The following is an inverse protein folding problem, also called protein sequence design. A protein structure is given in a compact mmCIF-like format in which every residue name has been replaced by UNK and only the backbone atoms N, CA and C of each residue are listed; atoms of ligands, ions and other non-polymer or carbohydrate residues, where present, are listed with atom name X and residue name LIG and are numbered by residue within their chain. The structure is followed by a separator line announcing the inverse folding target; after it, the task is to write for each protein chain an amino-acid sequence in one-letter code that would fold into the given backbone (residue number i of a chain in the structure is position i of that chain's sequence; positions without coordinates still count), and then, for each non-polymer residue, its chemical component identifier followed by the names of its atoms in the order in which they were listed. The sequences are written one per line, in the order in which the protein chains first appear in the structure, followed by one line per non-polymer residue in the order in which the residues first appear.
data_IF_466390616468
#
_entry.id   IF_466390616468
#
_cell.length_a   1.000
_cell.length_b   1.000
_cell.length_c   1.000
_cell.angle_alpha   90.00
_cell.angle_beta   90.00
_cell.angle_gamma   90.00
#
_symmetry.space_group_name_H-M   'P 1'
#
loop_
_entity.id
_entity.type
_entity.pdbx_description
1 polymer ?
#
# COMPACT_ATOMS: atom_id res chain seq x y z
N UNK A 1 1.84 63.83 38.73
CA UNK A 1 1.65 62.83 37.51
C UNK A 1 3.06 62.52 37.50
N UNK A 2 2.57 60.73 38.07
CA UNK A 2 3.56 59.45 38.34
C UNK A 2 3.00 58.50 37.16
N UNK A 3 3.31 58.03 36.43
CA UNK A 3 2.84 56.97 35.48
C UNK A 3 4.19 55.40 35.86
N UNK A 4 3.41 54.53 36.18
CA UNK A 4 4.14 53.10 36.51
C UNK A 4 3.47 52.50 35.29
N UNK A 5 4.70 52.07 34.54
CA UNK A 5 4.45 51.05 34.12
C UNK A 5 4.51 49.88 34.39
N UNK A 6 3.47 48.77 34.12
CA UNK A 6 3.34 47.46 34.68
C UNK A 6 3.81 47.02 33.41
N UNK A 7 4.84 46.04 34.17
CA UNK A 7 5.21 44.64 32.89
C UNK A 7 4.09 43.96 33.07
N UNK A 8 3.18 43.40 31.81
CA UNK A 8 2.61 42.00 32.88
C UNK A 8 4.03 40.41 32.05
N UNK A 9 4.01 40.00 33.34
CA UNK A 9 4.75 38.79 33.24
C UNK A 9 3.22 38.03 32.42
N UNK A 10 4.19 37.13 31.04
CA UNK A 10 3.79 36.27 30.52
C UNK A 10 3.70 34.80 31.14
N UNK A 11 3.16 34.25 31.79
CA UNK A 11 3.22 32.79 32.36
C UNK A 11 2.67 32.20 31.48
N UNK A 12 3.30 31.38 30.58
CA UNK A 12 3.34 30.07 29.79
C UNK A 12 3.16 28.95 30.48
N UNK A 13 1.80 28.93 30.12
CA UNK A 13 1.22 27.79 30.56
C UNK A 13 1.58 26.92 29.81
N UNK A 14 1.86 25.71 30.37
CA UNK A 14 2.53 24.12 29.38
C UNK A 14 0.90 23.67 29.72
N UNK A 15 0.25 23.48 28.69
CA UNK A 15 -0.46 22.45 28.31
C UNK A 15 -0.28 21.03 28.54
N UNK A 16 -0.33 19.84 29.14
CA UNK A 16 -0.23 18.89 28.80
C UNK A 16 -0.58 18.50 27.32
N UNK A 17 -0.07 17.71 26.57
CA UNK A 17 -0.73 16.92 25.37
C UNK A 17 -1.10 15.70 26.35
N UNK A 18 -2.39 16.04 26.38
CA UNK A 18 -3.20 14.24 26.17
C UNK A 18 -3.03 13.84 25.08
N UNK A 19 -2.30 12.70 25.21
CA UNK A 19 -2.36 11.31 24.31
C UNK A 19 -3.99 11.27 24.56
N UNK A 20 -5.07 11.45 23.41
CA UNK A 20 -6.40 10.45 22.83
C UNK A 20 -5.73 9.73 22.97
N UNK A 21 -5.98 8.30 23.49
CA UNK A 21 -6.26 7.46 22.84
C UNK A 21 -6.55 7.17 21.82
N UNK A 22 -6.39 7.40 20.67
CA UNK A 22 -7.26 6.87 19.43
C UNK A 22 -7.74 5.46 19.92
N UNK A 23 -9.00 5.48 19.57
CA UNK A 23 -9.78 4.38 19.82
C UNK A 23 -9.26 3.12 18.27
N UNK A 24 -9.22 2.29 18.36
CA UNK A 24 -9.47 1.49 17.27
C UNK A 24 -10.10 1.85 16.13
N UNK A 25 -9.20 2.26 15.21
CA UNK A 25 -9.91 2.61 13.87
C UNK A 25 -10.76 1.15 13.29
N UNK A 26 -12.12 1.12 12.65
CA UNK A 26 -12.40 0.47 12.07
C UNK A 26 -12.40 0.60 10.42
N UNK A 27 -12.58 -0.73 9.57
CA UNK A 27 -12.65 -0.73 8.22
C UNK A 27 -13.91 -1.58 8.68
N UNK A 28 -15.31 -0.75 7.88
CA UNK A 28 -16.29 -2.21 7.66
C UNK A 28 -16.12 -1.99 6.25
N UNK A 29 -16.16 -3.60 6.24
CA UNK A 29 -15.68 -4.03 5.00
C UNK A 29 -17.25 -5.11 4.85
N UNK A 30 -18.27 -4.56 3.30
CA UNK A 30 -19.25 -5.00 2.70
C UNK A 30 -18.76 -6.37 1.51
N UNK A 31 -19.73 -7.18 1.86
CA UNK A 31 -19.33 -8.72 0.70
C UNK A 31 -20.95 -9.10 0.69
N UNK A 32 -21.44 -10.07 -0.30
CA UNK A 32 -22.53 -10.60 -0.46
C UNK A 32 -22.78 -11.53 -0.09
N UNK A 33 -23.82 -11.76 0.81
CA UNK A 33 -24.05 -13.57 1.64
C UNK A 33 -23.86 -14.08 0.80
N UNK A 34 -23.70 -15.33 1.20
CA UNK A 34 -23.51 -16.97 0.07
C UNK A 34 -24.94 -17.10 -0.55
N UNK A 35 -25.81 -17.15 0.54
CA UNK A 35 -27.46 -17.29 1.12
C UNK A 35 -27.83 -16.54 -0.58
N UNK A 36 -27.47 -15.53 -1.15
CA UNK A 36 -28.09 -14.69 -1.84
C UNK A 36 -27.91 -15.70 -3.41
N UNK A 37 -26.57 -16.02 -4.15
CA UNK A 37 -26.37 -16.38 -4.81
C UNK A 37 -26.10 -18.09 -5.09
N UNK A 38 -26.31 -19.11 -3.79
CA UNK A 38 -26.25 -20.09 -3.48
C UNK A 38 -25.02 -20.68 -4.13
N UNK A 39 -23.58 -19.49 -3.39
CA UNK A 39 -22.28 -19.31 -3.99
C UNK A 39 -21.31 -20.46 -2.94
N UNK A 40 -20.20 -20.88 -3.08
CA UNK A 40 -19.21 -21.03 -2.18
C UNK A 40 -18.31 -20.20 -1.91
N UNK A 41 -18.26 -18.84 -2.97
CA UNK A 41 -17.29 -17.89 -2.89
C UNK A 41 -17.45 -16.15 -2.60
N UNK A 42 -18.18 -16.49 -1.26
CA UNK A 42 -18.30 -15.33 -0.17
C UNK A 42 -17.59 -15.20 0.56
N UNK A 43 -17.15 -13.78 1.32
CA UNK A 43 -16.56 -13.77 2.15
C UNK A 43 -17.66 -15.03 3.48
N UNK A 44 -18.38 -15.15 3.50
CA UNK A 44 -19.55 -16.44 4.27
C UNK A 44 -19.66 -17.25 4.27
N UNK A 45 -18.71 -17.74 2.89
CA UNK A 45 -18.81 -19.20 2.25
C UNK A 45 -17.54 -19.97 2.85
N UNK A 46 -17.67 -20.97 2.27
CA UNK A 46 -16.89 -22.29 2.74
C UNK A 46 -15.02 -22.03 1.91
N UNK A 47 -15.26 -21.25 0.52
CA UNK A 47 -14.12 -21.42 0.21
C UNK A 47 -12.85 -19.92 0.02
N UNK A 48 -13.97 -19.37 1.07
CA UNK A 48 -13.13 -18.18 1.71
C UNK A 48 -12.56 -17.97 3.04
N UNK A 49 -13.41 -19.56 3.43
CA UNK A 49 -12.75 -19.45 5.22
C UNK A 49 -11.47 -18.67 5.57
N UNK A 50 -9.84 -19.18 4.83
CA UNK A 50 -8.98 -18.53 5.06
C UNK A 50 -9.10 -16.96 4.45
N UNK A 51 -9.55 -16.45 3.73
CA UNK A 51 -9.52 -15.15 3.20
C UNK A 51 -10.22 -14.53 4.27
N UNK A 52 -11.78 -14.22 4.75
CA UNK A 52 -12.27 -13.86 5.50
C UNK A 52 -11.55 -14.30 7.39
N UNK A 53 -10.33 -15.34 7.63
CA UNK A 53 -9.99 -15.45 8.94
C UNK A 53 -8.63 -14.13 8.89
N UNK A 54 -7.60 -14.23 7.81
CA UNK A 54 -7.18 -13.35 7.84
C UNK A 54 -7.55 -12.15 7.59
N UNK A 55 -8.21 -11.88 7.06
CA UNK A 55 -8.77 -10.81 7.36
C UNK A 55 -9.32 -9.85 8.67
N UNK A 56 -10.07 -10.82 9.11
CA UNK A 56 -10.53 -10.98 10.87
C UNK A 56 -9.06 -10.87 12.28
N UNK A 57 -7.94 -11.56 11.78
CA UNK A 57 -7.00 -11.24 12.59
C UNK A 57 -6.50 -10.29 12.97
N UNK A 58 -6.44 -9.93 14.15
CA UNK A 58 -5.70 -9.05 15.07
C UNK A 58 -3.99 -8.41 14.58
N UNK A 59 -3.84 -9.32 14.13
CA UNK A 59 -1.97 -9.30 13.80
C UNK A 59 -2.14 -9.15 12.90
N UNK A 60 -3.03 -9.25 11.88
CA UNK A 60 -3.32 -8.35 10.55
C UNK A 60 -4.09 -7.08 10.46
N UNK A 61 -4.74 -7.09 10.88
CA UNK A 61 -5.69 -5.87 10.97
C UNK A 61 -6.29 -5.83 12.35
N UNK A 62 -5.55 -4.59 13.29
CA UNK A 62 -5.98 -4.76 14.43
C UNK A 62 -4.97 -3.26 15.34
N UNK A 63 -5.32 -2.92 16.35
CA UNK A 63 -4.59 -1.35 17.41
C UNK A 63 -3.16 -2.08 17.11
N UNK A 64 -2.54 -3.37 17.24
CA UNK A 64 -0.88 -3.67 17.14
C UNK A 64 -0.82 -4.56 15.79
N UNK A 65 -1.36 -4.67 14.87
CA UNK A 65 -1.58 -5.60 13.38
C UNK A 65 -0.41 -4.42 12.86
N UNK A 66 -0.02 -5.24 11.40
CA UNK A 66 0.58 -5.05 10.73
C UNK A 66 0.11 -3.55 10.00
N UNK A 67 -1.36 -3.66 9.99
CA UNK A 67 -2.55 -2.40 9.70
C UNK A 67 -3.24 -2.32 10.74
N UNK A 68 -2.93 -1.09 11.43
CA UNK A 68 -3.45 -0.40 12.65
C UNK A 68 -5.08 0.11 12.69
N UNK A 69 -5.81 -0.80 11.66
CA UNK A 69 -7.07 -1.01 11.58
C UNK A 69 -8.04 -2.29 12.14
N UNK A 70 -8.83 -2.38 12.62
CA UNK A 70 -9.75 -3.70 12.83
C UNK A 70 -10.80 -3.83 11.38
N UNK A 71 -10.92 -5.21 11.01
CA UNK A 71 -12.18 -4.92 9.94
C UNK A 71 -13.27 -5.69 10.66
N UNK A 72 -14.28 -4.82 9.98
CA UNK A 72 -15.74 -5.53 10.49
C UNK A 72 -16.75 -5.90 9.19
N UNK A 73 -16.76 -7.55 8.97
CA UNK A 73 -17.35 -7.79 7.64
C UNK A 73 -18.93 -8.16 7.99
N UNK A 74 -19.67 -7.26 7.21
CA UNK A 74 -20.76 -7.66 7.05
C UNK A 74 -21.42 -8.31 5.63
N UNK A 75 -21.79 -9.30 5.74
CA UNK A 75 -22.39 -10.30 4.45
C UNK A 75 -23.84 -9.64 4.20
N UNK A 76 -24.50 -9.00 2.82
CA UNK A 76 -25.45 -9.24 2.71
C UNK A 76 -26.56 -9.90 1.88
N UNK A 77 -27.45 -9.73 1.59
CA UNK A 77 -28.51 -10.53 1.02
C UNK A 77 -29.26 -9.28 0.37
N UNK A 78 -29.09 -7.72 0.66
CA UNK A 78 -30.09 -6.75 0.27
C UNK A 78 -29.60 -6.03 -0.95
N UNK A 79 -30.92 -5.68 -1.84
CA UNK A 79 -30.67 -5.21 -2.77
C UNK A 79 -29.90 -4.26 -2.46
N UNK A 80 -28.64 -4.24 -4.00
CA UNK A 80 -27.48 -3.04 -3.59
C UNK A 80 -28.05 -1.88 -4.35
N UNK A 81 -27.97 -0.73 -3.43
CA UNK A 81 -28.24 0.99 -3.57
C UNK A 81 -27.03 1.55 -2.66
N UNK A 82 -27.30 2.97 -3.07
CA UNK A 82 -26.39 3.82 -2.33
C UNK A 82 -26.61 4.11 -0.99
N UNK A 83 -27.98 3.71 -0.44
CA UNK A 83 -27.86 3.48 1.22
C UNK A 83 -27.18 2.62 1.62
N UNK A 84 -26.79 1.48 1.28
CA UNK A 84 -26.36 0.60 1.93
C UNK A 84 -24.96 0.52 1.60
N UNK A 85 -24.74 1.10 0.46
CA UNK A 85 -23.32 1.20 0.35
C UNK A 85 -22.68 2.11 1.10
N UNK A 86 -23.36 2.87 1.35
CA UNK A 86 -22.69 4.26 2.23
C UNK A 86 -22.39 3.87 3.85
N UNK A 87 -22.49 2.61 4.38
CA UNK A 87 -22.24 1.76 5.12
C UNK A 87 -20.80 1.32 5.28
N UNK A 88 -20.15 1.08 4.22
CA UNK A 88 -19.01 0.28 3.66
C UNK A 88 -18.09 1.15 3.62
N UNK A 89 -16.84 0.95 3.88
CA UNK A 89 -15.67 1.57 3.32
C UNK A 89 -15.08 0.97 1.91
N UNK A 90 -15.38 -0.53 1.85
CA UNK A 90 -14.93 -1.16 1.02
C UNK A 90 -15.57 -2.18 0.94
N UNK A 91 -16.16 -3.16 -0.39
CA UNK A 91 -16.63 -3.81 -1.21
C UNK A 91 -16.47 -4.74 -1.94
N UNK A 92 -16.09 -6.19 -1.20
CA UNK A 92 -15.81 -7.33 -2.17
C UNK A 92 -17.05 -8.11 -2.79
N UNK A 93 -16.61 -8.27 -4.21
CA UNK A 93 -17.39 -9.35 -4.80
C UNK A 93 -16.56 -10.60 -5.12
N UNK A 94 -17.28 -11.68 -4.75
CA UNK A 94 -16.19 -13.04 -5.06
C UNK A 94 -16.77 -13.41 -6.52
N UNK A 95 -16.90 -15.03 -6.51
CA UNK A 95 -17.56 -15.69 -7.42
C UNK A 95 -19.29 -15.84 -7.91
N UNK A 96 -19.76 -14.93 -8.43
CA UNK A 96 -21.27 -14.17 -8.66
C UNK A 96 -21.63 -14.63 -9.89
N UNK A 97 -22.62 -15.68 -10.18
CA UNK A 97 -23.33 -16.13 -11.53
C UNK A 97 -24.21 -15.32 -12.01
N UNK A 98 -24.19 -14.69 -13.40
CA UNK A 98 -24.77 -13.33 -13.70
C UNK A 98 -26.33 -14.12 -14.30
N UNK A 99 -26.13 -15.46 -14.52
CA UNK A 99 -27.48 -16.05 -14.48
C UNK A 99 -28.54 -15.87 -13.83
N UNK A 100 -28.19 -16.61 -12.15
CA UNK A 100 -28.54 -16.22 -11.02
C UNK A 100 -29.98 -15.60 -11.11
N UNK A 101 -31.18 -16.27 -10.49
CA UNK A 101 -32.38 -15.76 -10.41
C UNK A 101 -32.33 -14.36 -9.33
N UNK A 102 -30.99 -13.81 -8.29
CA UNK A 102 -30.75 -13.17 -7.15
C UNK A 102 -29.41 -12.47 -7.58
N UNK A 103 -29.16 -12.69 -9.13
CA UNK A 103 -28.51 -11.83 -10.04
C UNK A 103 -28.45 -10.28 -9.78
N UNK A 104 -27.12 -9.52 -9.82
CA UNK A 104 -27.13 -8.06 -9.76
C UNK A 104 -28.02 -6.94 -11.09
N UNK A 105 -29.46 -6.58 -10.18
CA UNK A 105 -29.98 -5.67 -11.37
C UNK A 105 -29.14 -4.55 -11.98
N UNK A 106 -29.13 -4.19 -13.76
CA UNK A 106 -28.65 -3.35 -13.89
C UNK A 106 -28.59 -1.85 -13.05
N UNK A 107 -29.42 -1.58 -12.27
CA UNK A 107 -29.82 -0.69 -11.28
C UNK A 107 -28.79 -0.80 -9.80
N UNK A 108 -28.53 -2.07 -9.43
CA UNK A 108 -27.41 -2.56 -8.59
C UNK A 108 -26.28 -2.47 -8.80
N UNK A 109 -25.91 -3.00 -10.28
CA UNK A 109 -24.41 -2.52 -10.70
C UNK A 109 -24.19 -0.98 -11.29
N UNK A 110 -25.67 -0.14 -11.57
CA UNK A 110 -25.20 1.13 -11.53
C UNK A 110 -25.01 1.88 -9.94
N UNK A 111 -25.42 1.29 -9.10
CA UNK A 111 -25.57 1.86 -7.51
C UNK A 111 -23.74 1.49 -7.03
N UNK A 112 -23.19 0.38 -7.60
CA UNK A 112 -21.84 0.03 -7.41
C UNK A 112 -20.81 1.19 -7.91
N UNK A 113 -21.15 1.38 -9.36
CA UNK A 113 -20.69 2.21 -10.31
C UNK A 113 -20.54 4.05 -9.48
N UNK A 114 -21.62 3.98 -9.58
CA UNK A 114 -21.67 5.38 -8.76
C UNK A 114 -21.45 5.33 -7.29
N UNK A 115 -20.95 4.67 -6.43
CA UNK A 115 -20.65 4.68 -5.32
C UNK A 115 -19.06 4.43 -5.21
N UNK A 116 -18.96 4.01 -6.19
CA UNK A 116 -17.02 4.03 -6.48
C UNK A 116 -16.85 5.47 -7.00
N UNK A 117 -17.68 5.65 -7.84
CA UNK A 117 -17.11 7.17 -8.38
C UNK A 117 -17.59 8.29 -7.54
N UNK A 118 -18.61 8.30 -6.34
CA UNK A 118 -18.16 9.05 -5.38
C UNK A 118 -17.55 8.71 -4.13
N UNK A 119 -16.28 7.93 -4.31
CA UNK A 119 -15.42 7.73 -3.11
C UNK A 119 -15.21 6.23 -2.55
N UNK A 120 -16.33 5.73 -2.92
CA UNK A 120 -16.37 4.22 -2.39
C UNK A 120 -15.26 3.06 -2.77
N UNK A 121 -14.73 2.03 -2.36
CA UNK A 121 -13.83 1.24 -2.98
C UNK A 121 -14.24 -0.56 -3.20
N UNK A 122 -13.84 -1.07 -3.74
CA UNK A 122 -13.75 -2.20 -4.16
C UNK A 122 -12.91 -3.24 -4.54
N UNK A 123 -13.11 -4.28 -4.30
CA UNK A 123 -12.62 -5.49 -4.51
C UNK A 123 -13.19 -6.19 -5.44
N UNK A 124 -12.95 -6.81 -6.63
CA UNK A 124 -13.82 -7.66 -7.72
C UNK A 124 -12.85 -8.85 -7.68
N UNK A 125 -13.59 -9.79 -8.09
CA UNK A 125 -13.19 -11.05 -9.20
C UNK A 125 -13.43 -11.47 -9.61
N UNK A 126 -13.40 -11.59 -11.12
CA UNK A 126 -13.68 -11.73 -12.17
C UNK A 126 -13.48 -13.45 -12.19
N UNK A 127 -14.15 -13.95 -13.25
CA UNK A 127 -13.67 -15.52 -13.40
C UNK A 127 -13.74 -15.98 -14.94
N UNK A 128 -14.88 -15.69 -15.40
CA UNK A 128 -15.06 -16.00 -16.61
C UNK A 128 -16.40 -15.71 -17.16
N UNK A 129 -16.97 -15.42 -18.46
CA UNK A 129 -17.72 -14.49 -19.33
C UNK A 129 -19.38 -14.61 -17.93
N UNK A 130 -19.27 -15.72 -17.43
CA UNK A 130 -20.67 -15.86 -16.99
C UNK A 130 -20.92 -15.12 -15.40
N UNK A 131 -19.57 -14.68 -14.86
CA UNK A 131 -18.97 -14.49 -13.55
C UNK A 131 -18.34 -12.81 -13.60
N UNK A 132 -18.78 -11.96 -14.17
CA UNK A 132 -17.80 -10.97 -14.58
C UNK A 132 -18.87 -9.39 -14.66
N UNK A 133 -20.26 -9.59 -14.57
CA UNK A 133 -20.79 -8.34 -14.77
C UNK A 133 -20.67 -7.24 -13.55
N UNK A 134 -19.87 -7.58 -12.98
CA UNK A 134 -19.62 -5.72 -12.40
C UNK A 134 -18.41 -6.02 -12.84
N UNK A 135 -17.38 -6.51 -13.61
CA UNK A 135 -16.24 -5.93 -14.13
C UNK A 135 -16.34 -5.59 -15.45
N UNK A 136 -17.78 -5.73 -16.25
CA UNK A 136 -18.21 -5.66 -17.37
C UNK A 136 -18.64 -4.32 -17.11
N UNK A 137 -19.36 -4.01 -15.94
CA UNK A 137 -19.81 -2.38 -16.02
C UNK A 137 -18.58 -1.53 -15.53
N UNK A 138 -17.49 -2.26 -14.80
CA UNK A 138 -16.32 -1.09 -15.07
C UNK A 138 -15.85 -0.86 -15.94
N UNK A 139 -16.39 -1.74 -17.04
CA UNK A 139 -15.26 -1.62 -18.49
C UNK A 139 -14.42 -2.30 -18.43
N UNK A 140 -13.84 -3.85 -18.18
CA UNK A 140 -13.14 -4.78 -18.15
C UNK A 140 -13.79 -5.95 -17.75
N UNK A 141 -14.35 -6.37 -18.61
CA UNK A 141 -15.12 -7.58 -19.35
C UNK A 141 -13.68 -8.76 -19.10
N UNK A 142 -13.96 -9.97 -18.71
CA UNK A 142 -12.83 -10.93 -19.06
C UNK A 142 -12.85 -11.69 -20.52
N UNK A 143 -12.20 -11.36 -21.06
CA UNK A 143 -11.84 -11.76 -22.54
C UNK A 143 -11.38 -12.79 -23.37
N UNK A 144 -10.66 -13.90 -22.42
CA UNK A 144 -10.02 -15.33 -22.31
C UNK A 144 -9.59 -15.56 -21.52
N UNK A 145 -8.61 -16.97 -21.64
CA UNK A 145 -8.42 -18.09 -20.44
C UNK A 145 -6.98 -17.18 -20.24
N UNK A 146 -6.93 -17.20 -18.74
CA UNK A 146 -5.85 -16.69 -18.18
C UNK A 146 -4.97 -18.17 -17.67
N UNK A 147 -3.52 -18.17 -16.93
CA UNK A 147 -3.09 -18.86 -16.43
C UNK A 147 -2.97 -18.79 -15.15
N UNK A 148 -2.17 -20.13 -14.31
CA UNK A 148 -1.81 -20.27 -12.94
C UNK A 148 -0.85 -19.51 -12.21
N UNK A 149 0.15 -19.05 -13.17
CA UNK A 149 1.39 -18.37 -12.60
C UNK A 149 0.62 -17.08 -13.04
N UNK A 150 0.60 -15.76 -12.20
CA UNK A 150 0.11 -14.36 -12.49
C UNK A 150 2.07 -13.38 -12.12
N UNK A 151 2.03 -12.89 -12.60
CA UNK A 151 3.05 -12.00 -12.26
C UNK A 151 2.52 -10.99 -11.62
N UNK A 152 3.57 -10.14 -10.46
CA UNK A 152 3.75 -9.02 -10.62
C UNK A 152 3.98 -7.71 -11.33
N UNK A 153 3.78 -7.30 -12.55
CA UNK A 153 3.84 -6.99 -13.72
C UNK A 153 2.87 -5.76 -14.23
N UNK A 154 3.56 -5.26 -15.10
CA UNK A 154 2.99 -3.92 -16.03
C UNK A 154 3.42 -2.15 -15.58
N UNK A 155 2.93 -1.34 -15.83
CA UNK A 155 3.28 -0.19 -15.58
C UNK A 155 2.89 0.27 -13.89
N UNK A 156 1.70 -0.68 -13.09
CA UNK A 156 1.28 -0.42 -11.83
C UNK A 156 2.01 -1.45 -10.71
N UNK A 157 2.77 -1.93 -11.61
CA UNK A 157 3.56 -3.19 -10.36
C UNK A 157 4.05 -2.78 -8.97
N UNK A 158 4.39 -1.62 -9.11
CA UNK A 158 4.65 -0.92 -7.88
C UNK A 158 3.28 -0.33 -7.05
N UNK A 159 2.71 -0.03 -7.14
CA UNK A 159 1.50 0.33 -6.78
C UNK A 159 1.02 -0.14 -5.10
N UNK A 160 0.56 0.38 -4.26
CA UNK A 160 0.24 0.29 -2.83
C UNK A 160 -0.32 -1.03 -2.62
N UNK A 161 -1.54 -1.22 -3.57
CA UNK A 161 -1.95 -2.88 -3.24
C UNK A 161 -1.35 -4.12 -3.68
N UNK A 162 -0.22 -3.99 -3.74
CA UNK A 162 0.62 -4.98 -4.41
C UNK A 162 2.05 -4.85 -3.70
N UNK A 163 2.24 -3.64 -2.65
CA UNK A 163 3.73 -3.61 -2.18
C UNK A 163 3.22 -2.92 -0.58
N UNK A 164 2.18 -3.09 -0.40
CA UNK A 164 1.48 -2.40 0.97
C UNK A 164 2.42 -3.61 2.38
N UNK A 165 1.38 -3.05 3.05
CA UNK A 165 1.86 -3.95 4.70
C UNK A 165 1.99 -4.60 4.94
N UNK A 166 1.91 -5.77 4.25
CA UNK A 166 2.00 -7.22 4.68
C UNK A 166 2.96 -7.58 3.25
N UNK A 167 4.47 -7.03 2.54
CA UNK A 167 5.31 -6.99 1.99
C UNK A 167 5.08 -7.23 0.25
N UNK A 168 6.11 -7.43 -0.87
CA UNK A 168 5.56 -6.76 -2.14
C UNK A 168 5.56 -8.42 -2.68
N UNK A 169 4.17 -8.08 -3.19
CA UNK A 169 3.97 -9.59 -4.21
C UNK A 169 4.26 -9.40 -5.02
N UNK A 170 5.15 -10.57 -5.89
CA UNK A 170 6.16 -10.78 -6.61
C UNK A 170 4.88 -11.88 -7.82
N UNK A 171 4.40 -12.68 -7.54
CA UNK A 171 4.26 -13.62 -8.18
C UNK A 171 3.01 -14.48 -7.20
N UNK A 172 1.41 -14.33 -8.12
CA UNK A 172 0.94 -15.19 -7.44
C UNK A 172 0.46 -16.34 -7.95
N UNK A 173 -0.70 -17.15 -7.27
CA UNK A 173 -0.85 -18.41 -7.65
C UNK A 173 -2.90 -18.70 -8.44
N UNK A 174 -3.51 -18.61 -9.28
CA UNK A 174 -4.95 -18.63 -9.25
C UNK A 174 -5.00 -19.93 -9.95
N UNK A 175 -6.20 -20.75 -9.33
CA UNK A 175 -6.87 -22.30 -9.93
C UNK A 175 -8.19 -22.29 -10.60
N UNK A 176 -7.65 -23.32 -11.19
CA UNK A 176 -9.13 -24.03 -12.03
C UNK A 176 -9.39 -22.70 -13.41
N UNK A 177 -10.71 -22.40 -13.32
CA UNK A 177 -11.24 -21.88 -14.54
C UNK A 177 -10.69 -20.17 -14.32
N UNK A 178 -9.80 -19.74 -15.32
CA UNK A 178 -8.97 -18.36 -15.23
C UNK A 178 -9.26 -18.10 -16.14
N UNK A 179 -9.41 -16.27 -15.59
CA UNK A 179 -9.65 -15.40 -17.08
C UNK A 179 -8.53 -14.25 -16.91
N UNK A 180 -8.13 -13.49 -18.48
CA UNK A 180 -7.83 -12.89 -18.49
C UNK A 180 -8.49 -11.41 -18.85
N UNK A 181 -8.01 -10.48 -18.88
CA UNK A 181 -8.75 -8.85 -19.37
C UNK A 181 -7.88 -8.19 -20.67
N UNK A 182 -8.28 -7.34 -21.75
CA UNK A 182 -7.54 -7.03 -22.62
C UNK A 182 -7.08 -6.01 -21.78
N UNK A 183 -6.18 -5.14 -22.58
CA UNK A 183 -5.31 -4.22 -22.35
C UNK A 183 -6.15 -2.81 -22.31
N UNK A 184 -6.12 -2.84 -20.58
CA UNK A 184 -7.19 -1.34 -20.22
C UNK A 184 -6.97 -0.37 -21.55
N UNK A 185 -7.98 0.66 -21.15
CA UNK A 185 -7.98 2.18 -22.04
C UNK A 185 -7.21 3.05 -20.68
N UNK A 186 -7.80 2.83 -19.59
CA UNK A 186 -7.26 3.84 -18.24
C UNK A 186 -7.28 2.30 -17.35
N UNK A 187 -6.46 3.28 -16.36
CA UNK A 187 -5.85 2.48 -15.16
C UNK A 187 -4.97 1.66 -14.92
N UNK A 188 -3.34 0.72 -14.00
CA UNK A 188 -2.80 0.59 -14.15
C UNK A 188 -2.85 -1.04 -14.31
N UNK A 189 -2.18 -1.65 -15.29
CA UNK A 189 -2.34 -3.29 -15.04
C UNK A 189 -0.84 -3.37 -14.06
N UNK A 190 -1.90 -4.50 -13.26
CA UNK A 190 -0.80 -4.69 -12.04
C UNK A 190 -0.11 -6.21 -11.92
N UNK A 191 -1.44 -6.83 -12.48
CA UNK A 191 -0.69 -8.68 -12.73
C UNK A 191 -1.00 -8.86 -13.81
N UNK A 192 -0.26 -10.01 -14.44
CA UNK A 192 -0.19 -10.28 -15.89
C UNK A 192 -0.04 -11.98 -15.20
N UNK A 193 -0.25 -12.64 -16.45
CA UNK A 193 -0.25 -14.17 -16.98
C UNK A 193 1.55 -14.11 -16.86
N UNK A 194 2.40 -15.39 -16.38
CA UNK A 194 3.58 -15.27 -16.58
C UNK A 194 3.76 -15.66 -17.81
N UNK A 195 3.00 -16.21 -18.78
CA UNK A 195 3.19 -17.17 -20.16
C UNK A 195 2.82 -16.64 -21.16
N UNK A 196 1.60 -16.01 -21.34
CA UNK A 196 0.11 -15.15 -22.16
C UNK A 196 0.91 -13.36 -21.85
N UNK A 197 1.32 -12.78 -20.63
CA UNK A 197 1.48 -11.93 -20.50
C UNK A 197 0.29 -10.63 -20.71
N UNK A 198 -0.71 -11.35 -21.01
CA UNK A 198 -2.05 -10.85 -20.61
C UNK A 198 -2.56 -10.26 -19.47
N UNK A 199 -3.42 -9.32 -19.25
CA UNK A 199 -3.80 -8.76 -18.05
C UNK A 199 -4.31 -9.47 -16.95
N UNK A 200 -4.23 -9.85 -16.06
CA UNK A 200 -4.57 -10.45 -14.93
C UNK A 200 -5.35 -9.62 -13.63
N UNK A 201 -4.75 -8.36 -13.35
CA UNK A 201 -5.14 -7.76 -12.52
C UNK A 201 -5.10 -6.52 -13.11
N UNK A 202 -6.06 -5.18 -12.42
CA UNK A 202 -6.04 -3.74 -13.06
C UNK A 202 -6.75 -2.94 -12.02
N UNK A 203 -5.68 -1.89 -11.73
CA UNK A 203 -6.72 -1.16 -10.51
C UNK A 203 -6.92 0.10 -11.33
N UNK A 204 -8.16 0.77 -10.71
CA UNK A 204 -8.31 1.87 -11.24
C UNK A 204 -8.46 3.19 -10.27
N UNK A 205 -8.14 4.36 -10.42
CA UNK A 205 -8.82 5.23 -9.92
C UNK A 205 -10.00 5.88 -10.69
N UNK A 206 -11.37 5.89 -9.98
CA UNK A 206 -12.37 6.50 -10.48
C UNK A 206 -13.43 7.86 -9.67
N UNK A 207 -13.45 8.94 -10.63
CA UNK A 207 -13.77 9.71 -9.57
C UNK A 207 -12.67 9.85 -8.34
N UNK A 208 -13.72 9.96 -7.15
CA UNK A 208 -12.84 10.32 -5.91
C UNK A 208 -12.99 9.05 -5.51
N UNK A 209 -12.57 7.89 -5.94
CA UNK A 209 -13.06 6.44 -5.65
C UNK A 209 -11.98 5.19 -6.33
N UNK A 210 -12.34 4.03 -5.95
CA UNK A 210 -11.20 3.12 -6.58
C UNK A 210 -12.27 1.65 -6.60
N UNK A 211 -10.87 1.13 -7.49
CA UNK A 211 -11.44 -0.64 -7.78
C UNK A 211 -9.82 -1.25 -8.14
N UNK A 212 -10.04 -2.42 -7.82
CA UNK A 212 -9.10 -3.56 -7.55
C UNK A 212 -10.18 -4.43 -9.10
N UNK A 213 -9.22 -4.95 -9.85
CA UNK A 213 -10.41 -6.07 -10.63
C UNK A 213 -9.24 -7.39 -10.70
N UNK A 214 -9.55 -8.11 -10.29
CA UNK A 214 -8.88 -9.74 -9.99
C UNK A 214 -9.47 -10.32 -11.68
N UNK A 215 -9.12 -11.35 -12.08
CA UNK A 215 -9.33 -11.94 -13.27
C UNK A 215 -9.85 -13.23 -12.78
N UNK A 216 -9.35 -13.91 -11.52
CA UNK A 216 -9.82 -15.02 -10.79
C UNK A 216 -10.07 -15.09 -9.14
N UNK A 217 -11.50 -15.50 -9.05
CA UNK A 217 -11.96 -15.79 -7.02
C UNK A 217 -10.27 -16.07 -6.21
N UNK A 218 -9.54 -17.53 -7.21
CA UNK A 218 -8.75 -18.06 -6.70
C UNK A 218 -7.29 -17.52 -6.58
N UNK A 219 -7.28 -16.33 -6.52
CA UNK A 219 -6.37 -15.61 -6.29
C UNK A 219 -6.02 -15.11 -4.93
N UNK A 220 -7.20 -15.15 -4.32
CA UNK A 220 -7.63 -15.22 -2.62
C UNK A 220 -8.72 -15.73 -2.12
N UNK A 221 -8.39 -16.61 -2.55
CA UNK A 221 -9.51 -18.16 -1.92
C UNK A 221 -8.57 -19.55 -1.27
N UNK A 222 -9.19 -20.21 -0.70
CA UNK A 222 -8.59 -21.39 0.21
C UNK A 222 -8.22 -22.23 -1.05
N UNK A 223 -8.16 -22.30 -1.89
CA UNK A 223 -7.56 -22.83 -2.72
C UNK A 223 -5.83 -22.18 -3.19
N UNK A 224 -5.65 -20.98 -2.90
CA UNK A 224 -4.45 -20.21 -2.64
C UNK A 224 -3.88 -19.79 -1.52
N UNK A 225 -4.48 -19.55 -0.85
CA UNK A 225 -4.26 -18.56 0.55
C UNK A 225 -3.74 -20.16 1.11
N UNK A 226 -2.94 -19.44 1.98
CA UNK A 226 -1.85 -20.41 3.05
C UNK A 226 -2.66 -20.85 3.88
N UNK A 227 -3.16 -21.93 3.89
CA UNK A 227 -4.05 -22.95 4.69
C UNK A 227 -3.11 -23.15 6.81
N UNK A 228 -3.61 -21.93 7.39
CA UNK A 228 -3.22 -22.02 8.54
C UNK A 228 -3.91 -21.40 9.66
N UNK A 229 -5.55 -22.06 9.20
CA UNK A 229 -6.31 -21.26 10.11
C UNK A 229 -6.53 -19.44 10.19
N UNK A 230 -5.94 -18.83 9.25
CA UNK A 230 -5.89 -17.43 9.26
C UNK A 230 -4.74 -16.65 10.23
N UNK A 231 -3.83 -17.35 10.41
CA UNK A 231 -3.27 -16.85 11.53
C UNK A 231 -2.38 -15.79 11.19
N UNK A 232 -1.57 -15.99 9.86
CA UNK A 232 -0.50 -14.94 9.12
C UNK A 232 -0.82 -14.42 8.17
N UNK A 233 -0.07 -14.05 7.80
CA UNK A 233 0.07 -13.15 5.84
C UNK A 233 1.06 -13.86 5.79
N UNK A 234 1.19 -15.01 4.85
CA UNK A 234 2.44 -16.03 5.02
C UNK A 234 3.05 -15.97 3.27
N UNK A 235 2.51 -15.60 2.65
CA UNK A 235 2.39 -16.40 0.78
C UNK A 235 1.93 -14.57 0.16
N UNK A 236 2.43 -14.82 -1.03
CA UNK A 236 2.27 -13.69 -1.88
C UNK A 236 0.39 -13.67 -2.03
N UNK A 237 0.17 -14.52 -2.38
CA UNK A 237 -2.01 -14.58 -2.12
C UNK A 237 -2.04 -13.84 -0.82
N UNK A 238 -1.81 -14.40 0.15
CA UNK A 238 -2.07 -13.65 1.42
C UNK A 238 -1.85 -12.34 1.41
N UNK A 239 -0.56 -11.67 1.03
CA UNK A 239 -0.08 -10.33 0.87
C UNK A 239 -0.97 -9.93 -0.32
N UNK A 240 -1.06 -10.17 -1.45
CA UNK A 240 -2.26 -9.73 -2.00
C UNK A 240 -3.82 -9.28 -1.41
N UNK A 241 -4.16 -9.78 -0.89
CA UNK A 241 -5.47 -9.89 -0.33
C UNK A 241 -4.93 -9.05 0.91
N UNK A 242 -4.21 -8.94 1.74
CA UNK A 242 -4.36 -7.86 2.71
C UNK A 242 -3.46 -6.62 2.52
N UNK A 243 -3.04 -6.55 0.98
CA UNK A 243 -2.66 -5.11 0.60
C UNK A 243 -3.31 -4.43 0.03
N UNK A 244 -4.68 -5.71 -0.80
CA UNK A 244 -5.22 -4.92 -1.79
C UNK A 244 -6.32 -4.05 -0.58
N UNK A 245 -6.99 -4.78 0.49
CA UNK A 245 -8.12 -4.30 1.40
C UNK A 245 -7.48 -2.91 2.00
N UNK A 246 -6.13 -3.08 2.38
CA UNK A 246 -5.61 -2.14 3.14
C UNK A 246 -5.61 -0.94 2.22
N UNK A 247 -4.78 -0.51 1.10
CA UNK A 247 -5.09 0.55 -0.11
C UNK A 247 -6.39 0.25 -0.31
N UNK A 248 -7.39 0.19 -0.48
CA UNK A 248 -8.92 -0.15 -0.93
C UNK A 248 -9.51 0.96 0.59
N UNK A 249 -8.84 0.30 1.22
CA UNK A 249 -9.81 1.09 2.58
C UNK A 249 -9.20 2.36 3.26
N UNK A 250 -8.09 2.92 2.24
CA UNK A 250 -7.48 4.23 2.53
C UNK A 250 -6.34 4.15 3.39
N UNK A 251 -6.02 3.36 3.80
CA UNK A 251 -5.16 2.73 5.18
C UNK A 251 -3.63 3.13 4.80
N UNK A 252 -3.56 2.76 3.12
CA UNK A 252 -1.96 3.02 2.61
C UNK A 252 -2.43 3.67 1.40
N UNK A 253 -2.76 4.90 1.61
CA UNK A 253 -2.37 6.29 0.30
C UNK A 253 -1.33 6.78 -0.27
N UNK A 254 -0.32 6.70 0.53
CA UNK A 254 0.78 6.96 -0.06
C UNK A 254 1.83 5.66 -0.32
N UNK A 255 1.62 5.17 -1.79
CA UNK A 255 2.48 4.15 -2.53
C UNK A 255 3.90 4.26 -2.20
N UNK A 256 4.79 3.34 -2.76
CA UNK A 256 6.11 3.79 -2.54
C UNK A 256 7.02 4.65 -2.46
N UNK A 257 8.27 5.29 -2.38
CA UNK A 257 8.76 6.20 -2.71
C UNK A 257 8.38 6.35 -4.39
N UNK A 258 8.38 7.79 -4.90
CA UNK A 258 8.65 7.76 -5.85
C UNK A 258 10.00 8.59 -6.21
N UNK A 259 10.95 7.99 -7.09
CA UNK A 259 12.39 8.50 -7.17
C UNK A 259 12.02 10.21 -8.19
N UNK A 260 12.47 10.84 -7.33
CA UNK A 260 12.80 12.23 -7.66
C UNK A 260 14.53 12.55 -7.88
N UNK A 261 14.52 14.09 -8.73
CA UNK A 261 15.93 14.25 -8.61
C UNK A 261 16.80 14.29 -6.96
N UNK A 262 16.10 14.53 -6.06
CA UNK A 262 15.96 15.01 -5.03
C UNK A 262 15.52 13.88 -3.66
N UNK A 263 15.17 12.82 -4.24
CA UNK A 263 14.27 11.81 -3.12
C UNK A 263 15.28 10.38 -3.87
N UNK A 264 15.81 9.87 -2.67
CA UNK A 264 16.29 8.58 -2.76
C UNK A 264 15.42 7.14 -2.52
N UNK A 265 14.72 6.75 -2.74
CA UNK A 265 13.92 5.58 -3.18
C UNK A 265 14.60 4.16 -2.15
N UNK A 266 14.72 3.75 -1.41
CA UNK A 266 15.93 2.69 -0.76
C UNK A 266 14.41 1.50 -0.61
N UNK A 267 15.19 0.01 -1.05
CA UNK A 267 14.24 -0.95 -0.25
C UNK A 267 14.36 -1.27 1.15
N UNK A 268 13.40 -2.06 2.00
CA UNK A 268 13.44 -2.28 3.12
C UNK A 268 13.44 -4.23 2.29
N UNK A 269 13.11 -4.08 2.02
CA UNK A 269 12.96 -5.78 0.76
C UNK A 269 13.15 -5.34 -0.33
N UNK A 270 13.82 -6.52 -1.20
CA UNK A 270 14.01 -6.44 -2.87
C UNK A 270 12.65 -5.71 -3.18
N UNK A 271 12.95 -4.56 -4.24
CA UNK A 271 11.76 -3.73 -4.93
C UNK A 271 10.53 -3.35 -4.05
N UNK A 272 10.53 -3.42 -2.78
CA UNK A 272 9.52 -2.51 -1.85
C UNK A 272 9.75 -1.34 -2.14
N UNK A 273 10.66 -0.44 -2.46
CA UNK A 273 10.80 1.11 -2.51
C UNK A 273 10.40 1.51 -1.10
N UNK A 274 10.14 1.26 0.09
CA UNK A 274 9.83 1.55 1.00
C UNK A 274 10.53 2.73 2.10
N UNK A 275 11.34 3.32 1.74
CA UNK A 275 12.57 4.33 2.44
C UNK A 275 12.64 5.63 1.20
N UNK A 276 11.56 6.80 1.66
CA UNK A 276 12.58 8.08 0.86
C UNK A 276 13.43 8.38 1.78
N UNK A 277 14.48 8.77 1.20
CA UNK A 277 15.23 9.62 1.55
C UNK A 277 15.32 10.56 1.09
N UNK A 278 15.65 11.83 1.83
CA UNK A 278 16.16 13.26 1.13
C UNK A 278 17.61 13.44 2.58
N UNK A 279 18.24 14.98 1.43
CA UNK A 279 19.58 15.50 1.72
C UNK A 279 19.33 16.84 1.97
N UNK A 280 19.01 17.74 2.86
CA UNK A 280 19.12 18.84 2.81
C UNK A 280 20.46 19.93 3.26
N UNK A 281 21.68 20.24 2.61
CA UNK A 281 22.68 20.71 2.61
C UNK A 281 22.61 22.85 2.65
N UNK A 282 23.80 22.65 4.00
CA UNK A 282 24.07 24.42 3.92
C UNK A 282 25.37 24.64 4.87
N UNK A 283 25.78 25.06 4.17
CA UNK A 283 27.47 26.09 4.57
C UNK A 283 27.60 26.85 4.20
N UNK A 284 28.42 27.80 5.18
CA UNK A 284 29.49 28.81 4.97
C UNK A 284 30.47 28.94 4.26
N UNK A 285 30.76 27.83 3.97
CA UNK A 285 32.09 27.47 2.63
C UNK A 285 31.82 27.91 1.08
N UNK A 286 32.88 28.89 0.62
CA UNK A 286 32.40 28.99 -0.81
C UNK A 286 31.45 30.01 -1.12
N UNK A 287 30.93 31.29 -0.12
CA UNK A 287 30.45 32.14 0.07
C UNK A 287 29.30 31.96 0.44
N UNK A 288 28.94 30.66 0.54
CA UNK A 288 27.60 30.38 1.13
C UNK A 288 27.04 29.77 0.56
N UNK A 289 26.33 28.35 0.51
CA UNK A 289 25.98 27.60 -0.24
C UNK A 289 24.77 26.84 0.46
N UNK A 290 23.68 26.63 -0.28
CA UNK A 290 22.35 25.66 0.09
C UNK A 290 21.06 25.17 -0.60
N UNK A 291 21.12 24.06 -0.38
CA UNK A 291 19.80 23.30 -1.15
C UNK A 291 19.51 22.60 -1.01
N UNK A 292 18.99 21.00 -1.36
CA UNK A 292 18.62 19.54 -1.11
C UNK A 292 19.59 19.14 -2.25
N UNK A 293 20.36 17.95 -1.77
CA UNK A 293 21.28 17.08 -2.74
C UNK A 293 20.68 16.53 -3.91
N UNK A 294 21.35 15.94 -4.52
CA UNK A 294 21.01 15.04 -6.03
C UNK A 294 20.81 13.83 -5.37
N UNK A 295 19.47 13.60 -5.68
CA UNK A 295 19.42 11.83 -5.22
C UNK A 295 20.47 10.82 -6.60
N UNK A 296 21.25 9.67 -6.37
CA UNK A 296 21.86 8.80 -7.81
C UNK A 296 21.22 7.24 -6.30
N UNK A 297 20.43 6.66 -7.06
CA UNK A 297 19.96 5.18 -6.82
C UNK A 297 21.54 4.13 -7.42
N UNK A 298 21.84 3.26 -6.13
CA UNK A 298 23.14 2.51 -6.65
C UNK A 298 22.66 1.13 -7.50
N UNK A 299 21.61 1.18 -7.72
CA UNK A 299 20.49 0.12 -8.28
C UNK A 299 21.92 -0.54 -9.42
N UNK A 300 22.18 0.04 -10.35
CA UNK A 300 22.95 -0.01 -11.48
C UNK A 300 24.42 -0.90 -11.56
N UNK A 301 24.41 -0.88 -9.83
CA UNK A 301 25.65 -1.51 -9.40
C UNK A 301 25.47 -2.93 -9.44
N UNK A 302 23.85 -3.12 -8.54
CA UNK A 302 23.16 -4.03 -8.19
C UNK A 302 23.62 -3.78 -6.65
N UNK A 303 23.47 -2.83 -6.25
CA UNK A 303 23.02 -2.17 -4.61
C UNK A 303 21.44 -1.68 -4.46
N UNK A 304 20.58 -2.39 -4.32
CA UNK A 304 18.87 -2.10 -4.36
C UNK A 304 19.31 -1.03 -2.89
N UNK A 305 19.73 -1.25 -2.16
CA UNK A 305 19.72 -0.88 -0.42
C UNK A 305 20.22 0.31 -0.20
N UNK A 306 20.89 1.06 -1.63
CA UNK A 306 21.79 2.07 -1.31
C UNK A 306 21.89 3.29 -2.07
N UNK A 307 22.42 4.29 -1.62
CA UNK A 307 22.39 5.27 -2.87
C UNK A 307 23.68 6.31 -2.75
N UNK A 308 23.90 7.57 -3.31
CA UNK A 308 24.77 8.55 -3.40
C UNK A 308 23.59 9.58 -3.19
N UNK A 309 24.45 11.13 -2.62
CA UNK A 309 24.22 12.17 -2.80
C UNK A 309 25.17 13.30 -3.14
N UNK A 310 25.13 14.07 -3.90
CA UNK A 310 25.85 15.23 -4.44
C UNK A 310 25.09 16.87 -4.18
N UNK A 311 26.24 17.29 -3.79
CA UNK A 311 25.54 18.31 -3.28
C UNK A 311 25.96 19.69 -4.38
N UNK A 312 26.41 20.39 -4.80
CA UNK A 312 27.38 21.10 -5.39
C UNK A 312 27.56 20.84 -7.38
N UNK A 313 28.17 19.56 -7.35
CA UNK A 313 28.67 19.37 -8.90
C UNK A 313 27.96 17.79 -8.56
N UNK A 314 27.09 17.96 -9.31
CA UNK A 314 26.78 16.10 -10.00
C UNK A 314 27.60 15.06 -10.03
N UNK A 315 29.06 15.18 -10.75
CA UNK A 315 29.83 14.43 -10.56
C UNK A 315 31.10 14.33 -9.50
N UNK A 316 30.42 15.23 -8.56
CA UNK A 316 31.31 14.98 -6.70
C UNK A 316 30.22 14.24 -6.03
N UNK A 317 30.45 12.86 -5.71
CA UNK A 317 29.01 12.68 -4.56
C UNK A 317 30.06 12.65 -3.43
N UNK A 318 29.06 13.35 -2.48
CA UNK A 318 29.42 13.86 -1.03
C UNK A 318 29.24 13.10 -0.08
N UNK A 319 28.27 12.07 -0.22
CA UNK A 319 27.62 10.85 0.55
C UNK A 319 27.25 10.04 -0.27
N UNK A 320 27.34 8.80 0.48
CA UNK A 320 26.82 7.39 0.78
C UNK A 320 25.69 6.79 1.61
N UNK A 321 24.96 6.36 1.48
CA UNK A 321 23.73 5.73 1.98
C UNK A 321 23.41 4.75 2.10
N UNK A 322 23.16 4.07 3.22
CA UNK A 322 22.26 2.84 2.61
C UNK A 322 21.19 2.21 3.93
N UNK A 323 20.27 1.49 4.04
CA UNK A 323 19.25 0.81 4.99
C UNK A 323 19.79 -0.72 4.66
N UNK A 324 19.89 -1.29 6.28
CA UNK A 324 19.81 -2.85 5.40
C UNK A 324 18.50 -3.14 6.93
N UNK A 325 17.88 -4.32 6.06
CA UNK A 325 17.21 -5.06 7.08
C UNK A 325 17.61 -5.62 8.34
N UNK A 326 17.64 -5.38 9.35
CA UNK A 326 17.79 -5.94 10.41
C UNK A 326 17.58 -6.44 11.68
N UNK A 327 16.27 -6.86 10.87
CA UNK A 327 15.07 -6.99 11.39
C UNK A 327 15.04 -8.50 12.65
N UNK A 328 15.50 -9.68 11.82
CA UNK A 328 15.61 -10.61 12.58
C UNK A 328 16.66 -10.62 13.49
N UNK A 329 17.83 -9.47 14.26
CA UNK A 329 18.91 -9.43 14.89
C UNK A 329 17.92 -9.07 15.70
N UNK A 330 17.27 -7.73 15.79
CA UNK A 330 16.82 -6.72 16.90
C UNK A 330 15.46 -5.83 16.61
N UNK A 331 14.78 -6.45 15.90
CA UNK A 331 13.62 -6.17 14.91
C UNK A 331 14.01 -4.52 14.48
N UNK A 332 14.62 -3.80 14.21
CA UNK A 332 15.05 -2.69 13.36
C UNK A 332 15.82 -2.95 12.02
N UNK A 333 15.45 -1.86 11.30
CA UNK A 333 16.04 -1.31 10.15
C UNK A 333 17.29 -0.81 10.75
N UNK A 334 18.57 -0.80 10.12
CA UNK A 334 20.04 -0.14 10.06
C UNK A 334 20.21 0.70 8.87
N UNK A 335 19.96 1.76 9.38
CA UNK A 335 21.18 3.26 8.83
C UNK A 335 22.07 3.27 8.78
N UNK A 336 23.44 2.99 7.37
CA UNK A 336 24.33 3.65 7.55
C UNK A 336 24.69 4.74 6.38
N UNK A 337 25.40 5.56 7.18
CA UNK A 337 25.77 6.55 6.03
C UNK A 337 27.43 7.28 6.39
N UNK A 338 27.81 7.73 4.90
CA UNK A 338 29.48 7.97 5.16
C UNK A 338 29.66 9.16 4.28
N UNK A 339 29.67 10.34 4.72
CA UNK A 339 29.95 11.57 4.01
C UNK A 339 31.54 12.09 4.31
N UNK A 340 32.19 12.19 2.63
CA UNK A 340 33.18 12.84 2.92
C UNK A 340 33.50 14.49 2.69
N UNK A 341 33.06 14.76 3.44
CA UNK A 341 32.74 16.76 3.52
C UNK A 341 32.39 16.87 5.05
N UNK A 342 32.67 17.83 5.17
CA UNK A 342 32.39 18.85 6.54
C UNK A 342 31.20 20.03 6.13
N UNK A 343 30.24 19.85 5.29
CA UNK A 343 29.23 20.77 5.33
C UNK A 343 28.13 20.61 6.05
N UNK A 344 27.64 21.70 6.14
CA UNK A 344 26.36 21.11 6.97
C UNK A 344 24.87 20.90 6.15
N UNK A 345 24.34 19.63 7.08
CA UNK A 345 23.62 18.53 6.33
C UNK A 345 22.59 18.32 7.18
N UNK A 346 21.13 17.77 6.59
CA UNK A 346 20.22 17.30 7.36
C UNK A 346 19.82 16.01 6.78
N UNK A 347 19.92 15.25 6.98
CA UNK A 347 19.66 13.58 6.09
C UNK A 347 17.83 13.24 7.26
N UNK A 348 17.21 13.10 5.95
CA UNK A 348 15.33 12.66 6.80
C UNK A 348 15.46 11.60 5.84
N UNK A 349 14.58 10.06 6.95
CA UNK A 349 14.59 9.30 6.26
C UNK A 349 12.95 8.95 7.02
N UNK A 350 12.29 8.08 5.87
CA UNK A 350 10.77 8.44 6.23
C UNK A 350 10.30 6.83 5.80
N UNK A 351 10.03 6.27 6.69
CA UNK A 351 9.29 4.75 6.57
C UNK A 351 7.69 5.14 5.39
N UNK A 352 7.89 4.97 4.64
CA UNK A 352 6.42 5.36 4.11
C UNK A 352 5.45 4.21 4.05
N UNK A 353 5.56 2.85 4.64
CA UNK A 353 4.75 1.38 4.95
C UNK A 353 4.63 2.05 5.92
N UNK A 354 4.91 2.05 7.04
CA UNK A 354 4.51 2.31 8.74
C UNK A 354 4.09 3.60 8.97
N UNK A 355 4.19 4.99 8.41
CA UNK A 355 4.15 6.24 8.88
C UNK A 355 4.31 6.68 9.68
N UNK A 356 5.25 6.01 10.34
CA UNK A 356 5.73 7.21 11.22
C UNK A 356 6.88 8.69 11.41
N UNK A 357 7.02 8.96 12.68
CA UNK A 357 7.94 10.28 12.25
C UNK A 357 9.59 10.01 11.35
N UNK A 358 9.96 11.18 11.04
CA UNK A 358 11.56 10.33 10.11
C UNK A 358 12.47 10.68 10.98
N UNK A 359 12.94 9.52 10.64
CA UNK A 359 14.55 9.33 11.20
C UNK A 359 15.37 10.62 10.70
N UNK A 360 16.00 11.29 11.14
CA UNK A 360 16.63 12.47 11.39
C UNK A 360 18.02 12.50 11.73
N UNK A 361 19.27 12.83 10.71
CA UNK A 361 20.80 13.12 11.11
C UNK A 361 21.52 13.84 10.53
N UNK A 362 22.07 14.80 11.48
CA UNK A 362 22.32 16.29 11.23
C UNK A 362 24.04 16.07 11.36
N UNK A 363 24.25 16.92 10.28
CA UNK A 363 25.72 17.32 10.68
C UNK A 363 25.94 18.83 10.60
N UNK A 364 26.67 19.69 11.94
CA UNK A 364 26.82 20.54 11.85
C UNK A 364 27.77 21.51 10.58
N UNK A 365 27.26 22.28 9.80
CA UNK A 365 28.39 23.02 8.86
C UNK A 365 29.95 23.30 9.67
N UNK A 366 30.51 23.00 9.01
CA UNK A 366 32.21 23.32 9.43
C UNK A 366 32.71 22.01 10.39
N UNK A 367 31.86 21.35 10.64
CA UNK A 367 32.71 19.71 11.15
C UNK A 367 32.66 18.35 10.03
N UNK A 368 33.82 17.88 10.01
CA UNK A 368 33.71 16.37 9.37
C UNK A 368 32.36 15.62 9.68
N UNK A 369 31.80 15.21 8.76
CA UNK A 369 30.56 14.44 9.05
C UNK A 369 30.70 13.33 9.64
N UNK A 370 30.41 12.64 11.11
CA UNK A 370 30.89 11.68 10.97
C UNK A 370 30.08 9.91 10.56
N UNK A 371 30.70 9.38 10.38
CA UNK A 371 29.58 8.09 9.94
C UNK A 371 28.59 7.90 10.76
N UNK A 372 27.70 7.44 10.22
CA UNK A 372 26.32 6.63 10.49
C UNK A 372 26.47 5.30 10.90
N UNK A 373 25.98 4.77 12.06
CA UNK A 373 25.94 3.30 11.63
C UNK A 373 24.84 2.74 13.08
N UNK A 374 23.75 3.43 12.86
CA UNK A 374 22.15 3.05 13.63
C UNK A 374 21.60 1.98 13.36
N UNK A 375 22.10 1.23 14.12
CA UNK A 375 21.30 -0.29 14.35
C UNK A 375 19.78 -0.19 15.10
N UNK A 376 19.59 0.56 15.58
CA UNK A 376 18.45 0.93 16.21
C UNK A 376 17.43 2.24 15.58
N UNK A 377 17.53 1.73 14.17
CA UNK A 377 16.89 3.66 13.45
C UNK A 377 15.13 3.72 13.61
N UNK A 378 14.97 2.50 12.77
CA UNK A 378 13.24 2.38 12.23
C UNK A 378 12.93 1.13 12.69
#
# INVERSE_FOLDING_TARGET
MFSRKIRALAISLLLPLSATALGAQTIELGSIAASRFDTSWSLDAVNMEEARAKLLETSNFGEFGDVPYEIHITDTAATIDGALLSGFDVFFIGFLNDFDDDAFSAAELDAFYDWVTAGGAMLVTCDNEDYDAVCERFGSPVTGVGDNLVDASGPGFGHPALVGPFGPVRQVTAQFDIAIFDEPADGDVVLRSALSREPMGIVREIGDGRVILLSDVDMLSDFTLTNDNGEDIASANDALLGNAIAWLAGVTETGLCTPTATTLCLDGMEGDGRFSVTVDYSTVQGGGLSGTALATPLLGLGARQGGLFTFFDPANPEMVLKILDGCIVNNHYWVYASAGTNVGMTVTIEDLLLGGAPKVYINPDLNPAPPVQDVNAL
#
